data_IF_890344506622
#
_entry.id   IF_890344506622
#
_cell.length_a   1.000
_cell.length_b   1.000
_cell.length_c   1.000
_cell.angle_alpha   90.00
_cell.angle_beta   90.00
_cell.angle_gamma   90.00
#
_symmetry.space_group_name_H-M   'P 1'
#
loop_
_entity.id
_entity.type
_entity.pdbx_description
1 polymer ?
#
# COMPACT_ATOMS: atom_id res chain seq x y z
N UNK A 1 -0.19 12.18 -18.85
CA UNK A 1 0.69 11.67 -17.83
C UNK A 1 1.92 11.50 -18.53
N UNK A 2 3.48 12.33 -18.02
CA UNK A 2 4.77 12.37 -18.85
C UNK A 2 5.44 11.19 -17.87
N UNK A 3 6.36 10.34 -18.68
CA UNK A 3 7.07 9.22 -17.87
C UNK A 3 8.48 10.64 -17.92
N UNK A 4 8.88 10.78 -16.59
CA UNK A 4 10.51 11.47 -16.71
C UNK A 4 11.46 10.42 -16.48
N UNK A 5 11.27 9.61 -15.82
CA UNK A 5 12.37 8.15 -15.53
C UNK A 5 11.38 7.08 -15.43
N UNK A 6 12.20 6.24 -16.33
CA UNK A 6 10.62 4.99 -16.46
C UNK A 6 10.39 4.00 -15.10
N UNK A 7 9.29 3.42 -14.27
CA UNK A 7 9.57 2.83 -13.57
C UNK A 7 9.41 4.05 -12.10
N UNK A 8 10.11 5.02 -11.77
CA UNK A 8 10.11 5.75 -10.90
C UNK A 8 9.48 7.06 -10.71
N UNK A 9 9.76 7.87 -12.13
CA UNK A 9 9.09 9.01 -11.76
C UNK A 9 8.41 9.68 -12.49
N UNK A 10 6.87 10.01 -12.44
CA UNK A 10 6.01 10.14 -13.46
C UNK A 10 5.67 11.82 -13.34
N UNK A 11 5.21 12.38 -14.14
CA UNK A 11 4.74 13.98 -14.11
C UNK A 11 3.17 13.71 -14.52
N UNK A 12 2.17 14.22 -13.41
CA UNK A 12 0.93 13.89 -13.55
C UNK A 12 0.31 15.50 -13.42
N UNK A 13 -0.50 15.88 -15.20
CA UNK A 13 -1.23 17.35 -14.73
C UNK A 13 -2.31 17.01 -13.59
N UNK A 14 -2.54 18.38 -14.02
CA UNK A 14 -3.61 18.76 -13.14
C UNK A 14 -4.95 18.99 -13.77
N UNK A 15 -6.34 18.37 -13.68
CA UNK A 15 -7.27 18.38 -14.23
C UNK A 15 -8.07 19.69 -13.81
N UNK A 16 -7.83 20.97 -14.77
CA UNK A 16 -8.16 22.12 -14.69
C UNK A 16 -7.34 23.45 -14.35
N UNK A 17 -5.92 22.86 -14.36
CA UNK A 17 -5.06 23.95 -14.39
C UNK A 17 -3.47 23.58 -15.17
N UNK A 18 -2.74 24.69 -14.91
CA UNK A 18 -1.42 24.58 -16.04
C UNK A 18 -0.20 23.67 -15.07
N UNK A 19 -0.14 23.37 -13.63
CA UNK A 19 0.49 22.86 -12.37
C UNK A 19 0.28 21.45 -13.23
N UNK A 20 1.73 20.73 -12.45
CA UNK A 20 2.12 19.48 -12.32
C UNK A 20 2.18 18.63 -11.48
N UNK A 21 2.30 17.56 -11.07
CA UNK A 21 2.76 16.89 -9.31
C UNK A 21 3.57 15.64 -9.86
N UNK A 22 4.64 15.39 -9.59
CA UNK A 22 5.17 13.92 -9.94
C UNK A 22 4.96 13.53 -8.70
N UNK A 23 4.93 11.98 -9.42
CA UNK A 23 4.29 10.93 -8.56
C UNK A 23 5.47 10.12 -8.46
N UNK A 24 6.77 10.08 -7.68
CA UNK A 24 7.76 9.68 -6.92
C UNK A 24 7.75 8.19 -6.45
N UNK A 25 8.05 6.80 -7.15
CA UNK A 25 8.49 5.93 -6.55
C UNK A 25 9.67 5.56 -6.09
N UNK A 26 9.72 5.31 -4.85
CA UNK A 26 11.03 4.62 -4.21
C UNK A 26 11.82 4.20 -5.23
N UNK A 27 13.35 4.18 -5.11
CA UNK A 27 14.49 3.34 -6.04
C UNK A 27 15.52 3.14 -4.98
N UNK A 28 15.66 1.76 -5.01
CA UNK A 28 16.75 1.22 -3.58
C UNK A 28 17.76 0.28 -4.45
N UNK A 29 17.54 0.32 -5.66
CA UNK A 29 18.82 -0.65 -6.16
C UNK A 29 20.24 0.88 -6.67
N UNK A 30 21.21 0.00 -6.25
CA UNK A 30 22.48 0.63 -6.43
C UNK A 30 23.00 0.90 -7.53
N UNK A 31 23.04 -0.09 -8.23
CA UNK A 31 23.33 0.53 -9.76
C UNK A 31 22.28 1.71 -10.72
N UNK A 32 21.19 2.25 -9.83
CA UNK A 32 20.63 3.11 -10.61
C UNK A 32 20.57 4.65 -9.28
N UNK A 33 20.41 5.41 -9.92
CA UNK A 33 20.04 6.62 -8.95
C UNK A 33 19.05 6.44 -8.09
N UNK A 34 19.53 6.26 -6.72
CA UNK A 34 18.93 6.19 -5.39
C UNK A 34 18.37 7.19 -4.90
N UNK A 35 16.78 7.39 -4.61
CA UNK A 35 16.19 8.23 -4.34
C UNK A 35 14.75 7.84 -3.40
N UNK A 36 14.30 8.45 -2.18
CA UNK A 36 13.17 8.34 -1.92
C UNK A 36 11.80 8.51 -2.48
N UNK A 37 10.59 8.07 -2.15
CA UNK A 37 9.60 7.94 -2.44
C UNK A 37 8.19 6.96 -2.31
N UNK A 38 7.47 7.01 -2.83
CA UNK A 38 6.03 5.81 -2.80
C UNK A 38 6.32 4.68 -2.65
N UNK A 39 5.43 3.74 -1.84
CA UNK A 39 5.63 2.23 -2.70
C UNK A 39 4.29 2.33 -3.49
N UNK A 40 4.38 0.97 -4.60
CA UNK A 40 3.23 0.92 -5.42
C UNK A 40 1.75 0.47 -4.39
N UNK A 41 1.87 0.25 -3.07
CA UNK A 41 0.53 -0.09 -2.17
C UNK A 41 0.19 0.85 -1.75
N UNK A 42 1.08 2.27 -1.55
CA UNK A 42 0.79 3.60 -1.24
C UNK A 42 -0.32 3.91 -1.77
N UNK A 43 0.08 3.96 -3.11
CA UNK A 43 -0.57 4.76 -4.60
C UNK A 43 -2.22 4.04 -4.47
N UNK A 44 -2.03 2.56 -4.61
CA UNK A 44 -3.19 1.47 -4.34
C UNK A 44 -3.89 2.03 -3.33
N UNK A 45 -3.58 2.32 -2.26
CA UNK A 45 -4.41 2.47 -0.90
C UNK A 45 -4.81 3.96 -0.79
N UNK A 46 -4.25 5.18 -1.61
CA UNK A 46 -4.40 6.44 -1.63
C UNK A 46 -5.74 6.48 -2.85
N UNK A 47 -5.48 5.61 -4.00
CA UNK A 47 -6.97 5.00 -4.99
C UNK A 47 -8.16 4.44 -4.64
N UNK A 48 -7.93 3.57 -3.55
CA UNK A 48 -9.26 2.73 -2.98
C UNK A 48 -10.16 4.03 -2.09
N UNK A 49 -9.12 4.78 -1.26
CA UNK A 49 -9.56 5.55 -0.79
C UNK A 49 -10.29 6.95 -1.79
N UNK A 50 -9.56 7.33 -2.66
CA UNK A 50 -10.10 8.45 -3.20
C UNK A 50 -11.65 8.05 -4.08
N UNK A 51 -11.56 6.60 -4.70
CA UNK A 51 -12.70 6.15 -5.12
C UNK A 51 -13.88 5.63 -4.49
N UNK A 52 -13.47 5.35 -3.20
CA UNK A 52 -14.83 5.05 -1.87
C UNK A 52 -15.49 6.62 -1.78
N UNK A 53 -14.52 8.08 -1.87
CA UNK A 53 -14.96 9.36 -1.13
C UNK A 53 -15.93 9.89 -2.66
N UNK A 54 -15.50 9.45 -3.82
CA UNK A 54 -16.36 9.59 -5.33
C UNK A 54 -17.89 8.75 -4.87
N UNK A 55 -17.47 7.36 -4.10
CA UNK A 55 -18.88 6.80 -4.28
C UNK A 55 -19.73 7.28 -3.47
N UNK A 56 -19.40 8.15 -1.93
CA UNK A 56 -19.78 8.43 -1.08
C UNK A 56 -20.53 10.00 -1.64
N UNK A 57 -19.88 10.33 -2.35
CA UNK A 57 -20.68 11.69 -2.71
C UNK A 57 -21.80 11.58 -4.31
N UNK A 58 -21.74 10.61 -4.94
CA UNK A 58 -22.16 10.38 -5.76
C UNK A 58 -22.27 8.88 -6.12
N UNK A 59 -22.94 7.69 -5.32
CA UNK A 59 -23.04 6.38 -5.81
C UNK A 59 -22.76 6.16 -7.36
N UNK A 60 -22.26 5.16 -7.61
CA UNK A 60 -22.31 4.50 -8.90
C UNK A 60 -22.27 2.85 -8.67
N UNK A 61 -22.73 2.00 -8.94
CA UNK A 61 -22.42 0.58 -8.83
C UNK A 61 -21.22 0.26 -9.70
N UNK A 62 -20.17 0.62 -10.55
CA UNK A 62 -19.02 0.41 -11.09
C UNK A 62 -18.41 0.41 -9.85
N UNK A 63 -18.06 1.20 -8.98
CA UNK A 63 -16.62 1.78 -8.50
C UNK A 63 -16.86 0.97 -7.17
N UNK A 64 -18.02 -0.04 -6.82
CA UNK A 64 -17.49 -1.54 -6.26
C UNK A 64 -16.69 -2.54 -7.11
N UNK A 65 -16.80 -2.48 -8.46
CA UNK A 65 -15.64 -3.40 -9.09
C UNK A 65 -14.61 -2.46 -9.19
N UNK A 66 -14.60 -1.60 -9.19
CA UNK A 66 -13.39 -1.00 -9.58
C UNK A 66 -12.47 -0.83 -7.69
N UNK A 67 -13.43 -0.31 -6.94
CA UNK A 67 -12.45 -0.75 -5.28
C UNK A 67 -11.95 -2.45 -5.16
N UNK A 68 -13.19 -3.19 -5.51
CA UNK A 68 -12.76 -5.01 -5.41
C UNK A 68 -11.18 -5.01 -6.08
N UNK A 69 -11.20 -4.42 -7.77
CA UNK A 69 -10.32 -4.61 -8.26
C UNK A 69 -8.69 -4.14 -7.92
N UNK A 70 -8.78 -2.86 -7.28
CA UNK A 70 -7.67 -1.92 -6.19
C UNK A 70 -7.20 -2.78 -5.31
N UNK A 71 -8.30 -3.33 -4.47
CA UNK A 71 -8.10 -4.30 -3.11
C UNK A 71 -7.38 -5.42 -3.81
N UNK A 72 -8.07 -6.08 -4.39
CA UNK A 72 -6.96 -7.28 -4.86
C UNK A 72 -5.75 -7.25 -5.49
N UNK A 73 -5.35 -6.18 -6.09
CA UNK A 73 -3.81 -5.74 -6.49
C UNK A 73 -3.39 -5.12 -5.52
N UNK A 74 -3.38 -4.84 -4.01
CA UNK A 74 -2.93 -4.51 -3.35
C UNK A 74 -2.72 -5.65 -2.26
N UNK A 75 -3.59 -7.31 -2.54
CA UNK A 75 -3.40 -7.67 -1.74
C UNK A 75 -2.48 -8.62 -2.11
N UNK A 76 -2.45 -8.95 -3.69
CA UNK A 76 -1.07 -9.62 -4.34
C UNK A 76 0.12 -8.86 -4.23
N UNK A 77 0.30 -7.73 -4.00
CA UNK A 77 1.47 -6.94 -3.62
C UNK A 77 1.77 -8.15 -2.06
N UNK A 78 0.98 -7.53 -1.42
CA UNK A 78 1.45 -8.44 -0.10
C UNK A 78 1.86 -9.76 0.15
N UNK A 79 1.18 -9.99 -0.81
CA UNK A 79 1.28 -11.62 -1.28
C UNK A 79 2.83 -11.96 -1.76
N UNK A 80 2.85 -11.23 -2.64
CA UNK A 80 4.45 -11.52 -3.42
C UNK A 80 5.88 -10.61 -2.42
N UNK A 81 5.54 -10.12 -1.22
CA UNK A 81 5.95 -9.43 -0.24
C UNK A 81 6.23 -10.54 0.73
N UNK A 82 5.18 -11.43 1.02
CA UNK A 82 5.25 -12.89 2.18
C UNK A 82 6.10 -13.85 1.40
N UNK A 83 5.60 -13.99 0.26
CA UNK A 83 6.60 -15.16 -0.75
C UNK A 83 7.68 -15.11 -0.60
N UNK A 84 8.59 -13.68 -0.73
CA UNK A 84 9.74 -13.54 -0.55
C UNK A 84 11.19 -13.27 0.80
N UNK A 85 9.97 -13.44 1.63
CA UNK A 85 10.47 -13.35 3.12
C UNK A 85 10.37 -14.42 3.14
N UNK A 86 9.27 -15.66 2.98
CA UNK A 86 9.63 -16.82 2.88
C UNK A 86 10.78 -17.18 2.37
N UNK A 87 10.90 -17.30 0.94
CA UNK A 87 12.18 -17.62 0.27
C UNK A 87 13.20 -17.14 0.91
N UNK A 88 13.35 -16.35 1.17
CA UNK A 88 14.55 -15.60 2.10
C UNK A 88 14.92 -16.41 3.55
N UNK A 89 14.31 -17.26 3.76
CA UNK A 89 13.90 -17.87 5.02
C UNK A 89 13.66 -16.87 6.33
N UNK A 90 13.04 -15.38 6.13
CA UNK A 90 12.67 -14.75 7.21
C UNK A 90 11.47 -15.21 7.86
N UNK A 91 11.14 -15.67 7.44
CA UNK A 91 9.13 -16.06 7.73
C UNK A 91 9.38 -17.84 7.66
N UNK A 92 9.36 -18.47 8.95
CA UNK A 92 8.91 -19.96 9.06
C UNK A 92 7.28 -20.19 9.04
N UNK A 93 6.63 -20.68 8.48
CA UNK A 93 4.77 -20.92 7.94
C UNK A 93 4.37 -21.20 9.92
N UNK A 94 5.02 -22.22 10.08
CA UNK A 94 4.88 -22.86 11.22
C UNK A 94 5.27 -22.17 12.16
N UNK A 95 5.77 -20.87 12.35
CA UNK A 95 5.77 -19.85 13.55
C UNK A 95 5.59 -18.01 13.60
N UNK A 96 4.50 -18.62 12.39
CA UNK A 96 3.24 -17.66 12.30
C UNK A 96 2.01 -18.09 13.26
N UNK A 97 1.64 -17.01 14.25
CA UNK A 97 0.61 -17.06 15.33
C UNK A 97 -0.93 -17.54 14.19
N UNK A 98 -1.31 -18.67 15.05
CA UNK A 98 -2.92 -18.83 14.44
C UNK A 98 -3.94 -18.34 15.46
N UNK A 99 -5.14 -18.10 15.09
CA UNK A 99 -6.52 -18.12 15.46
C UNK A 99 -7.00 -19.80 15.90
N UNK A 100 -8.37 -19.44 16.80
CA UNK A 100 -8.67 -20.96 17.00
C UNK A 100 -8.95 -21.57 16.00
N UNK A 101 -9.40 -21.05 15.08
CA UNK A 101 -10.06 -21.79 13.37
C UNK A 101 -9.03 -22.16 13.08
N UNK A 102 -7.49 -21.86 13.06
CA UNK A 102 -6.65 -22.18 12.53
C UNK A 102 -6.12 -21.44 10.74
N UNK A 103 -6.51 -19.93 10.87
CA UNK A 103 -6.23 -18.63 10.13
C UNK A 103 -5.29 -18.26 10.91
N UNK A 104 -4.07 -17.76 10.22
CA UNK A 104 -3.34 -16.85 10.67
C UNK A 104 -3.84 -15.55 11.22
N UNK A 105 -3.49 -15.24 12.56
CA UNK A 105 -3.89 -13.68 13.26
C UNK A 105 -3.33 -12.93 12.40
N UNK A 106 -4.39 -12.15 12.02
CA UNK A 106 -4.19 -10.61 11.94
C UNK A 106 -3.63 -10.00 12.88
N UNK A 107 -2.77 -9.97 13.68
CA UNK A 107 -2.23 -9.09 14.65
C UNK A 107 -1.30 -7.85 13.89
N UNK A 108 -1.45 -6.74 14.58
CA UNK A 108 -0.48 -5.74 13.79
C UNK A 108 1.15 -6.02 13.59
N UNK A 109 1.10 -6.63 12.62
CA UNK A 109 2.63 -7.26 11.93
C UNK A 109 3.87 -6.16 12.82
N UNK A 110 4.33 -6.16 13.84
CA UNK A 110 5.47 -5.06 14.61
C UNK A 110 6.58 -5.68 14.02
N UNK A 111 6.86 -5.19 12.55
CA UNK A 111 8.56 -5.47 11.76
C UNK A 111 9.32 -4.62 12.89
N UNK A 112 10.27 -5.01 13.91
CA UNK A 112 11.16 -4.57 14.54
C UNK A 112 12.62 -5.00 13.22
N UNK A 113 13.09 -3.59 13.20
CA UNK A 113 14.44 -3.26 12.23
C UNK A 113 15.43 -3.90 13.34
N UNK A 114 15.37 -3.61 14.55
CA UNK A 114 16.32 -3.71 15.47
C UNK A 114 15.83 -3.52 16.60
N UNK A 115 15.17 -4.49 17.05
CA UNK A 115 14.76 -5.03 18.59
C UNK A 115 13.77 -3.93 19.54
N UNK A 116 13.40 -2.58 18.89
CA UNK A 116 12.65 -1.77 19.67
C UNK A 116 11.33 -1.82 18.81
N UNK A 117 10.16 -2.02 19.62
CA UNK A 117 8.77 -1.96 19.46
C UNK A 117 8.50 -0.82 19.07
N UNK A 118 7.59 -0.20 18.06
CA UNK A 118 7.00 0.58 17.70
C UNK A 118 5.21 0.67 17.71
N UNK A 119 5.11 0.66 18.71
CA UNK A 119 3.66 0.91 19.28
C UNK A 119 2.38 1.80 18.87
N UNK A 120 1.87 1.61 17.45
CA UNK A 120 1.35 2.40 16.80
C UNK A 120 -0.15 2.28 17.30
N UNK A 121 -0.55 3.14 18.76
CA UNK A 121 -1.74 2.87 18.64
C UNK A 121 -2.80 3.06 17.80
N UNK A 122 -3.68 2.24 17.73
CA UNK A 122 -5.20 2.57 16.77
C UNK A 122 -5.21 3.53 17.33
N UNK A 123 -5.81 4.82 16.32
CA UNK A 123 -6.74 5.81 16.25
C UNK A 123 -8.21 5.10 16.06
N UNK A 124 -8.92 5.73 17.58
CA UNK A 124 -10.14 4.98 17.66
C UNK A 124 -11.47 5.82 16.62
N UNK A 125 -11.83 4.90 15.85
CA UNK A 125 -12.37 5.47 14.80
C UNK A 125 -13.94 5.86 15.68
N UNK A 126 -14.40 7.02 15.72
CA UNK A 126 -15.49 7.36 16.43
C UNK A 126 -15.88 7.33 17.65
N UNK A 127 -15.52 8.61 18.07
CA UNK A 127 -16.00 9.58 19.11
C UNK A 127 -15.98 11.19 18.28
N UNK A 128 -16.95 11.44 18.18
CA UNK A 128 -17.15 12.56 17.96
C UNK A 128 -17.83 13.45 19.39
N UNK A 129 -17.93 14.80 19.42
CA UNK A 129 -17.52 15.90 19.11
C UNK A 129 -15.85 16.31 19.69
#
# INVERSE_FOLDING_TARGET
MLVVKEGHIYSLAHVDGVKRTELVFVCREEHLEVHEGVQTQEVLRALIDRTMHCDNCRRWSRNDEIIHHLRKALLLHEVRALERKFDKGLIAPENIAVDSDGHYRLEKLSFTKDGTDYNVKPKKIGEGP
#
